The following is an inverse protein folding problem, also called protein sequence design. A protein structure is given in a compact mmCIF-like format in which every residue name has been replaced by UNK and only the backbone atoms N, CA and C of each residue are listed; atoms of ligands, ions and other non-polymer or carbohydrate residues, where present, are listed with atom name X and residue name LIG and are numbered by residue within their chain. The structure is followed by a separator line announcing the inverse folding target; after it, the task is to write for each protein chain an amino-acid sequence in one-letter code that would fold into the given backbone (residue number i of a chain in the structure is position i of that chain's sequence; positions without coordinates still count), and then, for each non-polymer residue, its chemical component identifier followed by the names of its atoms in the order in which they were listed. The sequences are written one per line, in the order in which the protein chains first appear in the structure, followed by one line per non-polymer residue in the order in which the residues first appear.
data_IF_167227826630
#
_entry.id   IF_167227826630
#
_cell.length_a   1.000
_cell.length_b   1.000
_cell.length_c   1.000
_cell.angle_alpha   90.00
_cell.angle_beta   90.00
_cell.angle_gamma   90.00
#
_symmetry.space_group_name_H-M   'P 1'
#
loop_
_entity.id
_entity.type
_entity.pdbx_description
1 polymer ?
#
# COMPACT_ATOMS: atom_id res chain seq x y z
N UNK A 1 30.11 -11.91 20.56
CA UNK A 1 30.14 -10.44 21.61
C UNK A 1 29.11 -9.83 20.96
N UNK A 2 28.21 -9.21 21.69
CA UNK A 2 26.80 -8.28 21.77
C UNK A 2 27.94 -7.22 21.02
N UNK A 3 27.16 -6.48 19.80
CA UNK A 3 27.14 -5.14 19.29
C UNK A 3 27.40 -3.55 20.12
N UNK A 4 27.91 -3.42 21.02
CA UNK A 4 28.03 -2.79 21.66
C UNK A 4 27.40 -0.82 21.14
N UNK A 5 27.33 -0.75 20.07
CA UNK A 5 26.73 0.28 19.44
C UNK A 5 25.51 0.89 19.45
N UNK A 6 24.16 0.03 20.02
CA UNK A 6 23.11 0.48 19.78
C UNK A 6 22.25 -0.06 21.32
N UNK A 7 22.58 1.09 22.27
CA UNK A 7 21.98 1.44 23.50
C UNK A 7 20.29 1.14 23.36
N UNK A 8 19.74 0.10 23.80
CA UNK A 8 18.68 -0.32 24.04
C UNK A 8 17.90 0.39 24.66
N UNK A 9 16.40 0.37 23.60
CA UNK A 9 15.39 1.25 23.37
C UNK A 9 14.44 1.14 24.89
N UNK A 10 14.85 0.57 26.25
CA UNK A 10 14.80 0.20 27.20
C UNK A 10 15.33 1.34 28.24
N UNK A 11 16.51 2.66 27.38
CA UNK A 11 16.43 3.31 27.97
C UNK A 11 15.53 4.82 27.90
N UNK A 12 14.59 4.43 26.58
CA UNK A 12 13.65 5.65 26.55
C UNK A 12 12.45 5.87 27.23
N UNK A 13 12.19 5.86 28.67
CA UNK A 13 10.63 5.56 28.85
C UNK A 13 10.22 7.06 29.65
N UNK A 14 11.34 8.07 29.03
CA UNK A 14 11.08 9.52 28.63
C UNK A 14 11.97 9.89 27.39
N UNK A 15 11.76 10.89 27.19
CA UNK A 15 12.47 11.33 26.02
C UNK A 15 12.08 13.06 25.94
N UNK A 16 13.60 14.05 26.71
CA UNK A 16 12.74 15.42 26.06
C UNK A 16 11.98 15.90 24.81
N UNK A 17 10.93 16.56 25.10
CA UNK A 17 10.20 17.06 24.31
C UNK A 17 11.07 17.99 23.05
N UNK A 18 12.26 19.03 23.89
CA UNK A 18 13.23 19.55 22.63
C UNK A 18 13.57 19.06 22.20
N UNK A 19 14.30 17.43 22.46
CA UNK A 19 14.95 16.04 21.11
C UNK A 19 14.09 16.01 20.28
N UNK A 20 12.72 15.99 20.34
CA UNK A 20 11.85 15.57 19.65
C UNK A 20 11.25 16.96 18.71
N UNK A 21 10.91 17.64 19.25
CA UNK A 21 11.20 18.84 18.59
C UNK A 21 12.06 18.91 17.50
N UNK A 22 13.34 19.09 17.67
CA UNK A 22 14.50 19.09 16.97
C UNK A 22 14.57 18.11 16.20
N UNK A 23 14.28 16.77 16.25
CA UNK A 23 14.62 15.83 15.49
C UNK A 23 13.40 16.01 14.22
N UNK A 24 12.35 16.50 14.70
CA UNK A 24 11.34 16.87 13.69
C UNK A 24 11.45 18.05 12.67
N UNK A 25 12.33 19.07 13.21
CA UNK A 25 12.65 20.45 12.47
C UNK A 25 14.02 19.72 11.69
N UNK A 26 14.68 18.97 12.05
CA UNK A 26 15.65 18.41 11.15
C UNK A 26 15.38 17.47 10.00
N UNK A 27 13.72 17.26 10.36
CA UNK A 27 13.17 16.29 8.90
C UNK A 27 13.42 14.78 9.47
N UNK A 28 14.06 14.54 10.73
CA UNK A 28 14.57 13.32 11.07
C UNK A 28 12.95 12.48 11.48
N UNK A 29 12.19 13.14 11.90
CA UNK A 29 10.88 12.12 12.46
C UNK A 29 9.71 13.68 12.52
N UNK A 30 8.43 12.78 12.33
CA UNK A 30 7.35 13.27 12.15
C UNK A 30 6.76 13.13 12.98
N UNK A 31 6.16 14.20 13.75
CA UNK A 31 5.37 14.26 15.07
C UNK A 31 4.07 14.69 14.65
N UNK A 32 2.93 14.21 15.41
CA UNK A 32 1.47 14.79 15.30
C UNK A 32 1.09 14.46 16.69
N UNK A 33 0.03 15.68 16.78
CA UNK A 33 -0.46 15.87 18.50
C UNK A 33 -2.01 15.12 18.10
N UNK A 34 -2.55 14.37 19.19
CA UNK A 34 -3.62 14.29 19.50
C UNK A 34 -4.75 15.59 18.83
N UNK A 35 -5.70 15.15 18.31
CA UNK A 35 -6.47 16.10 17.62
C UNK A 35 -7.15 16.96 18.57
N UNK A 36 -7.97 16.19 19.95
CA UNK A 36 -8.63 17.06 21.01
C UNK A 36 -6.75 17.63 22.03
N UNK A 37 -6.54 18.77 21.67
CA UNK A 37 -5.45 18.84 22.54
C UNK A 37 -5.65 19.26 24.61
N UNK A 38 -6.84 18.29 25.13
CA UNK A 38 -6.74 18.41 26.04
C UNK A 38 -5.96 17.17 26.79
N UNK A 39 -6.16 16.25 25.54
CA UNK A 39 -5.11 14.65 26.16
C UNK A 39 -3.59 15.14 26.27
N UNK A 40 -3.18 15.97 25.65
CA UNK A 40 -1.61 16.64 25.56
C UNK A 40 -0.71 15.27 25.46
N UNK A 41 -1.34 14.32 24.45
CA UNK A 41 -0.11 13.50 23.46
C UNK A 41 0.31 13.55 22.60
N UNK A 42 1.67 13.01 22.16
CA UNK A 42 1.98 13.08 20.63
C UNK A 42 2.41 12.06 20.03
N UNK A 43 2.24 12.02 18.78
CA UNK A 43 2.65 10.53 18.31
C UNK A 43 3.69 10.30 17.04
N UNK A 44 4.74 10.15 17.55
CA UNK A 44 6.16 10.15 16.75
C UNK A 44 6.58 8.91 15.90
N UNK A 45 7.35 9.22 14.51
CA UNK A 45 7.63 8.17 13.07
C UNK A 45 8.66 9.36 12.42
N UNK A 46 9.82 7.90 12.78
CA UNK A 46 10.96 8.63 11.95
C UNK A 46 10.40 9.05 10.27
N UNK A 47 11.20 9.57 9.63
CA UNK A 47 10.85 10.51 8.73
C UNK A 47 11.06 9.38 7.11
N UNK A 48 10.36 9.18 5.73
CA UNK A 48 11.22 8.69 4.53
C UNK A 48 12.43 9.16 4.58
N UNK A 49 12.36 10.54 4.66
CA UNK A 49 13.65 10.92 4.37
C UNK A 49 15.32 9.99 5.56
N UNK A 50 14.73 9.49 6.98
CA UNK A 50 15.31 9.13 7.18
C UNK A 50 15.68 7.97 7.07
N UNK A 51 13.91 6.95 6.69
CA UNK A 51 14.82 5.45 6.05
C UNK A 51 15.82 5.77 4.70
N UNK A 52 15.36 6.96 4.20
CA UNK A 52 16.39 6.27 2.60
C UNK A 52 17.69 7.25 2.73
N UNK A 53 18.03 7.81 3.97
CA UNK A 53 19.62 7.67 4.10
C UNK A 53 19.95 7.42 5.25
N UNK A 54 19.78 6.11 5.95
CA UNK A 54 20.37 5.64 6.84
C UNK A 54 20.54 6.08 8.14
N UNK A 55 19.63 7.40 8.79
CA UNK A 55 19.75 7.79 9.51
C UNK A 55 19.30 7.30 10.88
N UNK A 56 19.74 6.44 11.29
CA UNK A 56 19.48 5.61 12.35
C UNK A 56 20.30 6.05 13.39
N UNK A 57 19.41 6.24 14.91
CA UNK A 57 20.38 6.29 16.00
C UNK A 57 19.26 5.78 16.84
N UNK A 58 19.16 5.79 18.15
CA UNK A 58 18.11 5.19 19.51
C UNK A 58 16.73 6.05 19.03
N UNK A 59 16.47 7.13 18.86
CA UNK A 59 16.14 8.06 19.26
C UNK A 59 14.95 7.66 17.63
N UNK A 60 15.20 7.54 16.43
CA UNK A 60 14.68 7.36 14.98
C UNK A 60 14.45 6.05 15.06
N UNK A 61 15.09 5.08 16.01
CA UNK A 61 14.60 3.87 16.02
C UNK A 61 13.31 3.92 16.57
N UNK A 62 13.62 4.23 18.15
CA UNK A 62 11.84 4.35 18.75
C UNK A 62 10.88 4.78 18.20
N UNK A 63 11.26 6.09 17.20
CA UNK A 63 10.39 7.22 16.88
C UNK A 63 9.33 5.78 15.30
N UNK A 64 8.89 4.92 15.97
CA UNK A 64 8.07 4.09 14.81
C UNK A 64 6.73 3.46 15.83
N UNK A 65 5.90 4.08 15.64
CA UNK A 65 4.36 4.81 16.63
C UNK A 65 4.69 4.48 17.91
N UNK A 66 5.43 5.52 17.98
CA UNK A 66 5.78 5.94 19.23
C UNK A 66 4.72 7.51 20.32
N UNK A 67 4.29 7.52 21.25
CA UNK A 67 3.43 8.22 22.11
C UNK A 67 4.22 8.59 22.90
N UNK A 68 4.63 9.93 23.23
CA UNK A 68 4.70 10.51 24.36
C UNK A 68 3.52 11.88 25.01
N UNK A 69 3.93 12.02 26.27
CA UNK A 69 3.18 13.17 26.75
C UNK A 69 3.87 14.78 26.33
N UNK A 70 3.01 15.35 25.74
CA UNK A 70 4.12 16.58 24.80
C UNK A 70 4.22 17.39 25.43
N UNK A 71 4.00 17.45 27.19
CA UNK A 71 4.69 18.47 28.03
C UNK A 71 5.95 17.97 28.58
N UNK A 72 5.40 16.49 29.29
CA UNK A 72 6.86 15.90 30.13
C UNK A 72 7.80 14.70 29.33
N UNK A 73 7.38 14.40 27.90
CA UNK A 73 8.14 13.88 27.27
C UNK A 73 8.14 12.55 28.08
N UNK A 74 7.26 11.79 28.43
CA UNK A 74 6.80 10.40 29.34
C UNK A 74 6.28 9.82 28.40
N UNK A 75 6.58 8.26 27.87
CA UNK A 75 6.14 7.27 27.19
C UNK A 75 5.14 6.75 27.47
N UNK A 76 3.90 6.94 26.54
CA UNK A 76 2.42 6.48 27.13
C UNK A 76 2.03 5.24 26.66
N UNK A 77 3.03 5.21 25.11
CA UNK A 77 2.68 3.99 24.65
C UNK A 77 3.59 3.80 23.57
N UNK A 78 4.16 2.58 23.14
CA UNK A 78 4.83 1.90 21.90
C UNK A 78 4.53 1.04 21.31
N UNK A 79 4.83 1.02 19.85
CA UNK A 79 5.11 0.26 18.89
C UNK A 79 6.14 -0.53 18.83
N UNK A 80 6.45 -1.37 17.62
CA UNK A 80 7.83 -1.84 17.21
C UNK A 80 8.42 -0.61 17.10
N UNK A 81 10.17 -0.99 17.46
CA UNK A 81 10.97 -0.15 17.17
C UNK A 81 11.25 -0.84 15.55
N UNK A 82 12.53 0.21 14.58
CA UNK A 82 12.36 -0.11 13.53
C UNK A 82 12.75 -1.31 13.48
N UNK A 83 12.85 -2.33 13.07
CA UNK A 83 13.76 -3.76 12.41
C UNK A 83 13.97 -3.84 10.81
N UNK A 84 14.64 -4.59 10.49
CA UNK A 84 15.26 -4.23 9.37
C UNK A 84 14.80 -5.84 8.79
N UNK A 85 15.12 -5.36 7.52
CA UNK A 85 14.84 -6.84 6.39
C UNK A 85 15.81 -7.22 6.37
N UNK A 86 15.98 -9.00 5.90
CA UNK A 86 17.48 -9.65 5.80
C UNK A 86 18.26 -8.96 4.75
N UNK A 87 18.17 -8.34 4.05
CA UNK A 87 18.44 -7.24 2.67
C UNK A 87 19.40 -5.92 3.03
N UNK A 88 18.67 -5.76 3.99
CA UNK A 88 19.29 -4.26 4.50
C UNK A 88 20.46 -4.44 5.41
N UNK A 89 21.68 -2.99 5.61
CA UNK A 89 22.49 -3.05 6.10
C UNK A 89 22.20 -3.34 7.32
N UNK A 90 21.50 -2.47 8.28
CA UNK A 90 21.53 -2.81 9.75
C UNK A 90 20.87 -3.54 10.35
N UNK A 91 20.31 -4.93 9.53
CA UNK A 91 19.65 -6.24 9.68
C UNK A 91 19.95 -6.46 11.12
N UNK A 92 19.19 -6.87 11.85
CA UNK A 92 20.08 -8.31 12.66
C UNK A 92 20.64 -9.33 11.89
N UNK A 93 21.77 -9.61 12.83
CA UNK A 93 22.19 -10.90 12.20
C UNK A 93 22.36 -12.02 12.80
N UNK A 94 21.69 -13.17 13.27
CA UNK A 94 21.19 -14.15 14.30
C UNK A 94 22.67 -15.20 13.73
N UNK A 95 23.24 -15.39 15.26
CA UNK A 95 24.17 -15.80 15.65
C UNK A 95 23.81 -17.30 16.23
N UNK A 96 22.88 -18.10 15.89
CA UNK A 96 22.72 -19.69 15.64
C UNK A 96 22.65 -19.66 17.43
N UNK A 97 22.45 -18.59 18.46
CA UNK A 97 23.03 -18.91 19.68
C UNK A 97 21.88 -19.01 20.13
N UNK A 98 20.62 -18.27 19.60
CA UNK A 98 19.48 -17.67 20.22
C UNK A 98 18.71 -18.84 20.84
N UNK A 99 18.31 -19.11 22.19
CA UNK A 99 17.38 -19.91 22.48
C UNK A 99 16.03 -20.79 22.27
N UNK A 100 15.51 -19.32 21.71
CA UNK A 100 14.45 -19.31 21.04
C UNK A 100 14.05 -19.08 19.97
N UNK A 101 13.94 -18.98 18.82
CA UNK A 101 13.33 -18.83 16.86
C UNK A 101 12.00 -18.89 17.46
N UNK A 102 11.09 -18.00 16.86
CA UNK A 102 9.65 -17.59 16.55
C UNK A 102 9.45 -17.36 15.08
N UNK A 103 8.93 -17.79 14.10
CA UNK A 103 8.69 -17.40 12.58
C UNK A 103 7.51 -17.66 12.48
N UNK A 104 7.24 -16.25 12.28
CA UNK A 104 5.28 -15.77 12.01
C UNK A 104 5.71 -15.38 10.59
N UNK A 105 3.75 -15.63 10.33
CA UNK A 105 3.53 -15.09 8.98
C UNK A 105 4.09 -13.30 9.02
N UNK A 106 4.43 -12.95 8.10
CA UNK A 106 4.19 -11.46 7.78
C UNK A 106 2.76 -10.85 6.98
N UNK A 107 1.78 -10.85 8.20
CA UNK A 107 0.78 -9.89 7.10
C UNK A 107 0.87 -8.60 6.94
N UNK A 108 0.36 -8.43 5.85
CA UNK A 108 0.45 -7.41 4.88
C UNK A 108 -1.10 -6.67 4.71
N UNK A 109 -0.99 -6.14 5.94
CA UNK A 109 -2.50 -5.04 6.71
C UNK A 109 -2.01 -3.93 7.00
N UNK A 110 -2.53 -2.83 8.33
CA UNK A 110 -2.07 -1.75 8.27
C UNK A 110 -2.01 -1.75 10.19
N UNK A 111 -0.50 -1.37 10.54
CA UNK A 111 -0.27 -1.64 12.18
C UNK A 111 -1.05 -0.42 12.87
N UNK A 112 -1.50 -0.94 13.84
CA UNK A 112 -2.27 -0.12 14.60
C UNK A 112 -2.17 -0.31 16.05
N UNK A 113 -2.35 0.93 17.26
CA UNK A 113 -2.08 0.40 18.47
C UNK A 113 -3.65 0.75 19.41
N UNK A 114 -3.53 0.10 20.71
CA UNK A 114 -4.12 0.29 21.80
C UNK A 114 -4.16 0.71 22.62
N UNK A 115 -4.26 1.72 23.42
CA UNK A 115 -3.20 1.84 24.64
C UNK A 115 -4.28 2.37 25.84
N UNK A 116 -3.92 2.50 26.61
CA UNK A 116 -4.95 3.13 27.76
C UNK A 116 -4.34 4.63 28.39
N UNK A 117 -5.11 5.38 28.48
CA UNK A 117 -4.57 6.70 28.38
C UNK A 117 -5.66 7.80 29.08
N UNK A 118 -5.26 8.30 30.46
CA UNK A 118 -6.48 9.49 30.89
C UNK A 118 -7.78 9.47 31.27
N UNK A 119 -7.92 7.62 31.37
CA UNK A 119 -9.38 7.16 31.38
C UNK A 119 -10.12 6.51 30.22
N UNK A 120 -9.56 6.92 29.28
CA UNK A 120 -9.88 6.40 28.30
C UNK A 120 -8.87 5.55 27.55
N UNK A 121 -9.40 4.29 26.32
CA UNK A 121 -8.58 3.52 25.20
C UNK A 121 -8.37 4.15 24.03
N UNK A 122 -7.13 4.74 23.45
CA UNK A 122 -7.20 5.60 22.69
C UNK A 122 -6.45 4.59 21.46
N UNK A 123 -6.90 4.78 20.32
CA UNK A 123 -6.64 3.91 18.99
C UNK A 123 -5.62 5.20 18.24
N UNK A 124 -4.38 4.52 17.71
CA UNK A 124 -3.89 4.97 16.88
C UNK A 124 -3.02 4.30 15.54
N UNK A 125 -3.07 4.57 14.49
CA UNK A 125 -2.40 4.12 13.53
C UNK A 125 -0.57 3.95 13.42
N UNK A 126 -0.02 3.50 12.73
CA UNK A 126 1.29 3.84 12.52
C UNK A 126 2.07 5.17 13.34
N UNK A 127 1.16 6.47 12.48
CA UNK A 127 1.50 8.06 12.72
C UNK A 127 0.14 8.86 12.89
N UNK A 128 -0.74 8.47 13.43
CA UNK A 128 -2.16 9.22 13.26
C UNK A 128 -3.21 9.25 14.21
N UNK A 129 -3.47 9.78 14.95
CA UNK A 129 -4.86 9.35 16.15
C UNK A 129 -6.13 9.12 15.25
N UNK A 130 -6.42 10.15 14.19
CA UNK A 130 -7.73 10.44 13.65
C UNK A 130 -7.48 9.46 11.88
N UNK A 131 -6.62 8.56 11.97
CA UNK A 131 -6.65 8.07 10.71
C UNK A 131 -7.43 6.71 9.87
N UNK A 132 -7.93 6.87 8.52
CA UNK A 132 -9.10 5.77 8.45
C UNK A 132 -8.27 4.54 9.10
N UNK A 133 -7.18 3.93 9.14
CA UNK A 133 -6.65 3.04 9.68
C UNK A 133 -7.38 2.78 11.37
N UNK A 134 -6.95 4.12 12.05
CA UNK A 134 -7.51 3.75 13.22
C UNK A 134 -9.03 3.59 13.06
N UNK A 135 -9.60 4.48 12.91
CA UNK A 135 -11.09 4.11 12.32
C UNK A 135 -11.65 2.71 12.21
N UNK A 136 -10.95 1.79 10.84
CA UNK A 136 -11.03 0.64 11.03
C UNK A 136 -10.62 -0.04 11.98
N UNK A 137 -9.88 0.10 12.96
CA UNK A 137 -9.20 -0.92 13.94
C UNK A 137 -10.22 -0.78 15.28
N UNK A 138 -10.99 0.84 15.44
CA UNK A 138 -12.30 1.16 16.54
C UNK A 138 -13.79 0.51 15.85
N UNK A 139 -13.69 0.21 14.76
CA UNK A 139 -14.74 -0.49 13.90
C UNK A 139 -15.03 -1.97 14.37
N UNK A 140 -13.51 -2.87 14.05
CA UNK A 140 -13.54 -4.16 14.33
C UNK A 140 -13.90 -4.08 15.73
N UNK A 141 -13.34 -3.48 16.49
CA UNK A 141 -12.94 -3.67 17.99
C UNK A 141 -14.66 -3.80 18.34
N UNK A 142 -15.60 -2.74 17.98
CA UNK A 142 -16.42 -2.54 18.61
C UNK A 142 -17.26 -4.00 17.76
N UNK A 143 -17.55 -4.00 16.94
CA UNK A 143 -17.67 -5.35 16.17
C UNK A 143 -17.92 -6.88 16.76
N UNK A 144 -16.67 -6.76 16.75
CA UNK A 144 -16.26 -8.13 17.23
C UNK A 144 -15.42 -8.86 18.50
N UNK A 145 -14.95 -7.47 19.29
CA UNK A 145 -14.17 -7.71 20.25
C UNK A 145 -14.29 -6.56 21.37
N UNK A 146 -15.50 -6.25 21.73
CA UNK A 146 -16.07 -4.94 22.27
C UNK A 146 -15.76 -6.12 24.01
N UNK A 147 -16.28 -7.21 24.39
CA UNK A 147 -16.15 -7.71 25.32
C UNK A 147 -14.87 -8.34 25.29
N UNK A 148 -14.14 -7.76 25.24
CA UNK A 148 -12.34 -7.72 25.59
C UNK A 148 -11.74 -6.36 26.54
N UNK A 149 -12.47 -5.60 26.09
CA UNK A 149 -12.05 -4.34 26.82
C UNK A 149 -11.82 -4.56 28.46
N UNK A 150 -13.04 -4.95 29.24
CA UNK A 150 -12.28 -5.54 30.57
C UNK A 150 -11.60 -6.55 30.89
N UNK A 151 -10.89 -7.16 29.95
CA UNK A 151 -9.76 -8.26 29.94
C UNK A 151 -8.46 -7.29 29.49
N UNK A 152 -8.24 -6.24 29.30
CA UNK A 152 -7.03 -5.66 28.74
C UNK A 152 -6.62 -4.95 29.56
N UNK A 153 -5.43 -5.13 30.02
CA UNK A 153 -4.29 -4.52 31.13
C UNK A 153 -3.82 -3.13 30.57
N UNK A 154 -3.69 -1.98 31.06
CA UNK A 154 -4.11 -0.70 31.14
C UNK A 154 -2.62 -0.21 31.03
N UNK A 155 -1.56 -1.02 31.70
CA UNK A 155 -0.14 -0.94 31.53
C UNK A 155 0.44 -1.00 30.58
N UNK A 156 -0.24 -1.82 29.29
CA UNK A 156 -0.10 -2.62 28.31
C UNK A 156 -0.51 -1.54 26.90
N UNK A 157 0.58 -1.43 25.94
CA UNK A 157 0.40 -1.18 24.72
C UNK A 157 0.00 -2.04 23.27
N UNK A 158 -0.99 -2.35 23.18
CA UNK A 158 -1.51 -3.62 21.95
C UNK A 158 -1.15 -3.32 20.81
N UNK A 159 -0.47 -3.84 20.03
CA UNK A 159 0.30 -4.13 18.61
C UNK A 159 -0.72 -4.70 17.78
N UNK A 160 -1.66 -4.77 16.83
CA UNK A 160 -2.14 -5.07 16.13
C UNK A 160 -1.73 -5.00 14.73
N UNK A 161 -1.92 -5.68 13.65
CA UNK A 161 -2.25 -5.26 12.21
C UNK A 161 -3.49 -5.63 11.81
N UNK A 162 -4.15 -4.71 11.21
CA UNK A 162 -5.36 -4.42 10.87
C UNK A 162 -5.77 -5.26 9.30
N UNK A 163 -6.46 -6.19 9.55
CA UNK A 163 -6.92 -6.83 8.21
C UNK A 163 -8.33 -6.41 7.78
N UNK A 164 -8.45 -5.48 6.85
CA UNK A 164 -9.65 -4.72 6.58
C UNK A 164 -9.89 -4.94 4.94
N UNK A 165 -11.27 -5.28 4.61
CA UNK A 165 -11.72 -5.57 2.80
C UNK A 165 -11.08 -4.10 2.39
N UNK A 166 -11.65 -2.94 2.77
CA UNK A 166 -11.55 -1.92 2.20
C UNK A 166 -9.98 -0.62 2.28
N UNK A 167 -8.73 -2.03 2.57
CA UNK A 167 -7.38 -1.53 2.98
C UNK A 167 -6.61 -2.77 2.27
N UNK A 168 -6.46 -3.36 1.30
CA UNK A 168 -5.74 -4.43 0.40
C UNK A 168 -4.54 -3.64 0.22
N UNK A 169 -3.79 -4.38 0.80
CA UNK A 169 -1.89 -3.69 -0.10
C UNK A 169 -1.81 -4.77 -1.35
N UNK A 170 -1.46 -5.80 -0.60
CA UNK A 170 -0.74 -6.76 -1.64
C UNK A 170 -1.62 -8.46 -1.19
N UNK A 171 -1.30 -8.87 -0.04
CA UNK A 171 -2.24 -9.75 0.22
C UNK A 171 -3.66 -9.68 0.13
N UNK A 172 -4.06 -11.06 -0.31
CA UNK A 172 -5.82 -11.25 -0.43
C UNK A 172 -6.22 -11.71 0.57
N UNK A 173 -6.52 -11.50 1.40
CA UNK A 173 -7.79 -12.16 3.42
C UNK A 173 -9.04 -12.22 3.03
N UNK A 174 -9.48 -12.64 1.09
CA UNK A 174 -10.81 -13.27 1.36
C UNK A 174 -12.11 -12.33 1.34
N UNK A 175 -11.95 -10.77 1.99
CA UNK A 175 -12.85 -10.11 2.95
C UNK A 175 -12.71 -10.46 4.32
N UNK A 176 -11.87 -10.95 4.69
CA UNK A 176 -11.95 -10.87 6.51
C UNK A 176 -11.49 -9.77 6.79
N UNK A 177 -11.83 -9.45 8.35
CA UNK A 177 -12.18 -7.90 8.71
C UNK A 177 -11.75 -8.26 10.22
N UNK A 178 -10.47 -8.41 10.68
CA UNK A 178 -9.90 -8.66 11.61
C UNK A 178 -8.55 -8.19 12.61
N UNK A 179 -8.77 -7.98 13.60
CA UNK A 179 -7.84 -7.39 14.55
C UNK A 179 -6.63 -8.93 14.88
N UNK A 180 -5.46 -8.28 14.40
CA UNK A 180 -4.42 -9.69 14.78
C UNK A 180 -3.23 -9.22 15.61
N UNK A 181 -3.26 -9.68 16.76
CA UNK A 181 -2.48 -9.13 17.86
C UNK A 181 -0.64 -9.98 17.38
N UNK A 182 0.00 -8.78 17.58
CA UNK A 182 1.31 -9.20 16.64
C UNK A 182 2.32 -9.10 17.74
N UNK A 183 2.09 -7.61 18.61
CA UNK A 183 3.01 -7.32 19.64
C UNK A 183 2.39 -6.97 21.41
N UNK A 184 2.78 -7.12 22.40
CA UNK A 184 2.34 -6.35 23.43
C UNK A 184 3.46 -5.56 24.31
N UNK A 185 3.74 -4.45 24.81
CA UNK A 185 4.67 -3.57 25.29
C UNK A 185 4.28 -3.24 26.41
N UNK A 186 5.65 -2.86 26.90
CA UNK A 186 5.25 -2.07 28.27
C UNK A 186 5.71 -0.74 28.15
N UNK A 187 5.49 0.08 28.94
CA UNK A 187 6.28 1.82 29.05
C UNK A 187 8.03 1.58 28.38
N UNK A 188 8.77 0.69 29.80
CA UNK A 188 9.77 0.81 29.47
C UNK A 188 10.60 0.19 28.01
N UNK A 189 9.50 -0.43 27.23
CA UNK A 189 10.24 -1.07 26.14
C UNK A 189 10.01 -2.82 25.79
N UNK A 190 9.89 -3.38 27.33
CA UNK A 190 9.67 -4.78 27.78
C UNK A 190 8.71 -5.30 26.78
N UNK A 191 8.77 -6.10 26.23
CA UNK A 191 8.11 -7.18 25.16
C UNK A 191 6.99 -8.40 26.07
N UNK A 192 5.75 -8.48 26.22
CA UNK A 192 5.06 -9.35 26.46
C UNK A 192 5.32 -10.89 25.64
N UNK A 193 5.85 -12.02 26.10
CA UNK A 193 5.94 -12.97 25.17
C UNK A 193 4.51 -13.46 25.23
N UNK A 194 3.68 -13.68 23.64
CA UNK A 194 2.80 -13.78 23.06
C UNK A 194 2.52 -15.26 23.42
N UNK A 195 3.47 -16.08 22.72
CA UNK A 195 3.28 -17.66 22.41
C UNK A 195 3.50 -18.11 23.65
N UNK A 196 4.13 -18.01 24.76
CA UNK A 196 3.89 -18.93 26.02
C UNK A 196 2.73 -19.20 26.43
N UNK A 197 3.03 -20.71 27.10
CA UNK A 197 1.57 -21.61 27.27
C UNK A 197 0.59 -20.84 27.97
N UNK A 198 -0.64 -20.84 28.07
CA UNK A 198 -1.29 -19.61 29.10
C UNK A 198 -0.97 -18.36 28.58
N UNK A 199 -0.53 -17.48 27.49
CA UNK A 199 -0.13 -16.54 26.96
C UNK A 199 -1.18 -16.01 26.38
N UNK A 200 -0.78 -14.31 26.03
CA UNK A 200 -1.92 -13.61 25.32
C UNK A 200 -2.38 -14.47 24.05
N UNK A 201 -1.93 -15.13 23.23
CA UNK A 201 -2.55 -15.45 22.30
C UNK A 201 -3.38 -16.82 22.04
N UNK A 202 -3.64 -17.42 23.32
CA UNK A 202 -4.16 -18.26 24.18
C UNK A 202 -6.11 -17.66 24.56
N UNK A 203 -5.64 -16.81 25.59
CA UNK A 203 -6.09 -16.07 26.49
C UNK A 203 -6.93 -14.56 25.51
N UNK A 204 -6.21 -13.89 24.89
CA UNK A 204 -7.59 -12.74 24.08
C UNK A 204 -7.98 -13.26 22.98
N UNK A 205 -9.30 -12.72 22.81
CA UNK A 205 -10.41 -13.38 21.92
C UNK A 205 -9.38 -12.54 20.03
N UNK A 206 -8.35 -12.10 20.43
CA UNK A 206 -7.88 -11.74 18.81
C UNK A 206 -7.23 -12.52 17.81
N UNK A 207 -7.48 -12.36 16.89
CA UNK A 207 -6.56 -13.19 15.80
C UNK A 207 -5.24 -13.20 15.91
N UNK A 208 -3.94 -13.96 15.46
CA UNK A 208 -2.46 -14.24 15.65
C UNK A 208 -2.15 -14.81 14.49
N UNK A 209 -1.42 -14.04 14.34
CA UNK A 209 -0.29 -14.64 12.69
C UNK A 209 -0.35 -16.10 12.84
N UNK A 210 0.36 -16.77 11.56
CA UNK A 210 0.23 -18.36 11.56
C UNK A 210 1.93 -18.88 11.91
N UNK A 211 2.14 -19.44 12.95
CA UNK A 211 3.18 -19.76 12.89
C UNK A 211 3.81 -21.08 12.78
N UNK A 212 5.09 -20.90 11.55
CA UNK A 212 5.86 -22.12 11.14
C UNK A 212 7.18 -22.15 11.78
N UNK A 213 7.07 -23.87 11.60
CA UNK A 213 7.89 -24.88 12.45
C UNK A 213 9.08 -24.30 11.42
N UNK A 214 10.50 -24.32 11.03
CA UNK A 214 11.16 -24.67 9.95
C UNK A 214 12.91 -24.58 10.15
N UNK A 215 13.77 -25.59 10.22
CA UNK A 215 14.68 -25.60 10.75
C UNK A 215 15.61 -24.96 9.32
N UNK A 216 16.24 -23.50 9.65
CA UNK A 216 16.83 -22.95 8.48
C UNK A 216 17.83 -21.84 9.54
N UNK A 217 19.05 -21.95 8.53
CA UNK A 217 20.09 -20.49 9.51
C UNK A 217 20.29 -19.79 7.75
N UNK A 218 19.66 -19.69 7.17
CA UNK A 218 19.55 -19.33 5.28
C UNK A 218 18.46 -18.61 5.47
N UNK A 219 18.60 -17.64 6.36
CA UNK A 219 17.47 -16.05 6.38
C UNK A 219 17.11 -15.73 5.17
N UNK A 220 17.96 -15.50 4.34
CA UNK A 220 18.31 -15.00 3.06
C UNK A 220 18.08 -15.32 2.19
N UNK A 221 18.37 -16.73 1.77
CA UNK A 221 17.23 -17.95 0.86
C UNK A 221 15.97 -18.44 1.08
N UNK A 222 15.41 -17.67 2.12
CA UNK A 222 13.73 -17.90 3.07
C UNK A 222 13.34 -16.80 1.53
N UNK A 223 13.68 -15.71 1.40
CA UNK A 223 13.12 -14.84 0.43
C UNK A 223 12.53 -15.40 -1.16
N UNK A 224 13.20 -16.71 -1.36
CA UNK A 224 13.05 -17.46 -2.68
C UNK A 224 11.59 -18.66 -2.76
N UNK A 225 11.36 -18.63 -1.36
CA UNK A 225 10.50 -19.83 -0.86
C UNK A 225 9.20 -19.05 -2.32
N UNK A 226 8.46 -20.23 -2.68
CA UNK A 226 7.30 -20.22 -3.59
C UNK A 226 5.94 -20.28 -3.04
N UNK A 227 5.68 -19.30 -2.21
CA UNK A 227 4.46 -18.94 -1.27
C UNK A 227 4.43 -18.29 -2.52
N UNK A 228 2.71 -18.51 -2.49
CA UNK A 228 1.57 -17.47 -3.11
C UNK A 228 0.74 -16.72 -2.13
N UNK A 229 0.59 -15.19 -2.48
CA UNK A 229 -0.37 -14.39 -1.45
C UNK A 229 0.15 -14.66 -0.28
N UNK A 230 1.32 -14.06 -0.50
CA UNK A 230 2.15 -14.27 1.17
C UNK A 230 3.24 -13.11 0.91
N UNK A 231 3.52 -12.35 2.17
CA UNK A 231 4.84 -11.21 2.13
C UNK A 231 5.77 -11.74 2.38
N UNK A 232 5.80 -12.42 3.31
CA UNK A 232 6.78 -13.01 3.67
C UNK A 232 6.65 -13.49 5.03
N UNK A 233 8.26 -13.80 6.06
CA UNK A 233 7.73 -13.54 7.44
C UNK A 233 8.54 -12.38 8.51
N UNK A 234 8.27 -12.37 9.52
CA UNK A 234 8.78 -12.07 10.82
C UNK A 234 9.18 -13.24 11.50
N UNK A 235 10.79 -12.93 11.94
CA UNK A 235 11.22 -13.55 12.62
C UNK A 235 11.73 -13.34 13.77
N UNK A 236 11.33 -13.58 14.87
CA UNK A 236 11.90 -13.21 16.76
C UNK A 236 13.00 -14.29 16.94
N UNK A 237 13.71 -13.60 17.58
CA UNK A 237 14.62 -14.10 18.08
C UNK A 237 15.17 -13.52 19.87
N UNK A 238 15.05 -14.33 20.39
CA UNK A 238 15.40 -14.48 21.98
C UNK A 238 16.85 -15.05 22.54
N UNK A 239 17.51 -13.96 22.86
CA UNK A 239 18.57 -14.49 23.36
C UNK A 239 18.29 -15.36 24.32
N UNK A 240 17.85 -15.47 25.41
CA UNK A 240 17.23 -16.51 26.43
C UNK A 240 15.95 -16.62 26.49
N UNK A 241 15.35 -17.69 26.88
CA UNK A 241 14.13 -18.00 27.41
C UNK A 241 13.00 -16.86 28.27
N UNK A 242 13.93 -16.17 28.44
CA UNK A 242 13.25 -14.99 29.39
C UNK A 242 13.65 -13.74 28.96
N UNK A 243 13.98 -13.87 27.49
CA UNK A 243 14.63 -12.36 27.09
C UNK A 243 12.65 -11.59 26.50
N UNK A 244 13.03 -10.79 27.31
CA UNK A 244 11.76 -9.40 26.95
C UNK A 244 11.81 -8.64 25.63
N UNK A 245 13.25 -8.80 25.06
CA UNK A 245 13.50 -7.45 24.39
C UNK A 245 14.10 -8.13 22.87
N UNK A 246 13.14 -9.51 22.13
CA UNK A 246 13.72 -9.98 21.42
C UNK A 246 14.16 -9.13 20.11
N UNK A 247 15.00 -9.85 19.43
CA UNK A 247 15.69 -9.13 18.01
C UNK A 247 14.19 -9.69 16.89
N UNK A 248 14.15 -8.61 16.02
CA UNK A 248 13.59 -8.90 15.00
C UNK A 248 14.32 -8.90 12.93
N UNK A 249 13.96 -9.74 12.26
CA UNK A 249 14.24 -10.24 11.11
C UNK A 249 13.20 -9.94 10.14
N UNK A 250 12.69 -9.12 9.21
CA UNK A 250 11.55 -9.26 8.20
C UNK A 250 12.09 -10.18 7.09
N UNK A 251 11.89 -11.08 6.27
CA UNK A 251 11.80 -11.56 5.10
C UNK A 251 10.67 -11.50 4.03
N UNK A 252 11.12 -10.11 3.35
CA UNK A 252 9.86 -10.17 2.21
C UNK A 252 10.09 -11.46 1.18
N UNK A 253 9.40 -12.14 0.33
CA UNK A 253 9.73 -12.65 -0.34
C UNK A 253 9.81 -12.25 -1.77
N UNK A 254 10.84 -12.40 -2.63
CA UNK A 254 11.09 -11.97 -3.74
C UNK A 254 9.68 -11.99 -4.41
N UNK A 255 9.07 -13.26 -4.99
CA UNK A 255 7.61 -12.68 -5.94
C UNK A 255 6.87 -12.12 -5.51
N UNK A 256 6.27 -11.85 -3.90
CA UNK A 256 5.45 -10.90 -3.54
C UNK A 256 5.95 -9.28 -4.11
N UNK A 257 7.23 -9.17 -3.83
CA UNK A 257 8.01 -8.01 -4.50
C UNK A 257 7.91 -7.72 -6.28
N UNK A 258 7.76 -8.77 -6.28
CA UNK A 258 7.67 -8.59 -8.49
C UNK A 258 5.91 -8.36 -8.66
N UNK A 259 5.10 -8.88 -7.79
CA UNK A 259 3.96 -8.98 -7.77
C UNK A 259 3.41 -7.61 -7.00
N UNK A 260 3.95 -6.87 -6.43
CA UNK A 260 3.56 -5.42 -6.30
C UNK A 260 4.30 -4.18 -7.49
N UNK A 261 5.22 -4.72 -8.00
CA UNK A 261 5.58 -3.83 -8.76
C UNK A 261 4.87 -4.35 -10.37
N UNK A 262 4.55 -5.58 -10.35
CA UNK A 262 3.66 -5.83 -11.41
C UNK A 262 2.00 -5.24 -11.20
N UNK A 263 1.58 -5.43 -9.97
CA UNK A 263 0.23 -5.09 -9.79
C UNK A 263 -0.22 -3.86 -10.21
N UNK A 264 0.80 -3.16 -9.60
CA UNK A 264 0.83 -1.46 -10.01
C UNK A 264 0.54 -0.97 -11.48
N UNK A 265 0.56 -2.15 -12.08
CA UNK A 265 0.51 -1.75 -13.82
C UNK A 265 -0.94 -2.52 -14.15
N UNK A 266 -1.65 -3.66 -13.53
CA UNK A 266 -2.53 -4.12 -13.84
C UNK A 266 -3.85 -4.24 -12.99
N UNK A 267 -4.00 -3.33 -12.12
CA UNK A 267 -4.84 -3.60 -10.88
C UNK A 267 -6.38 -3.45 -11.24
N UNK A 268 -6.82 -2.14 -11.63
CA UNK A 268 -8.16 -1.54 -11.53
C UNK A 268 -9.06 -1.40 -13.01
N UNK A 269 -9.60 -1.29 -13.27
CA UNK A 269 -10.22 -1.01 -14.95
C UNK A 269 -9.54 0.26 -15.58
N UNK A 270 -9.54 1.44 -14.60
CA UNK A 270 -8.68 2.94 -14.67
C UNK A 270 -7.72 2.47 -15.08
N UNK A 271 -6.36 1.66 -15.03
CA UNK A 271 -5.27 1.05 -15.15
C UNK A 271 -5.29 0.42 -16.48
N UNK A 272 -6.54 -0.65 -16.57
CA UNK A 272 -6.54 -1.06 -17.97
C UNK A 272 -6.72 -0.29 -18.93
N UNK A 273 -7.68 0.60 -18.43
CA UNK A 273 -7.84 1.97 -19.91
C UNK A 273 -6.62 3.05 -20.05
N UNK A 274 -5.75 3.40 -18.74
CA UNK A 274 -5.02 3.82 -19.44
C UNK A 274 -3.79 3.48 -20.44
N UNK A 275 -3.61 2.13 -19.71
CA UNK A 275 -2.57 1.40 -20.91
C UNK A 275 -2.80 1.30 -22.06
N UNK A 276 -4.38 1.04 -22.28
CA UNK A 276 -5.38 0.85 -23.49
C UNK A 276 -4.89 2.00 -24.03
N UNK A 277 -4.96 3.63 -23.97
CA UNK A 277 -4.87 4.60 -24.29
C UNK A 277 -3.66 4.80 -25.02
N UNK A 278 -2.53 4.85 -23.79
CA UNK A 278 -0.88 4.61 -24.01
C UNK A 278 -0.69 4.05 -25.59
N UNK A 279 -1.53 2.59 -25.49
CA UNK A 279 -1.03 2.05 -26.69
C UNK A 279 -1.54 2.62 -27.93
N UNK A 280 -2.87 2.73 -28.03
CA UNK A 280 -3.77 3.28 -28.76
C UNK A 280 -2.89 4.82 -29.44
N UNK A 281 -2.20 5.72 -28.56
CA UNK A 281 -1.89 6.64 -28.79
C UNK A 281 -0.38 6.55 -29.95
N UNK A 282 0.30 5.19 -29.60
CA UNK A 282 1.35 4.91 -30.42
C UNK A 282 1.25 4.37 -31.62
N UNK A 283 -0.36 4.13 -32.39
CA UNK A 283 -0.63 3.67 -33.37
C UNK A 283 -0.78 4.79 -34.02
N UNK A 284 -0.08 5.46 -35.13
CA UNK A 284 -0.34 6.65 -36.01
C UNK A 284 -1.53 6.10 -37.11
N UNK A 285 -1.65 5.24 -37.11
CA UNK A 285 -2.95 5.23 -38.19
C UNK A 285 -4.37 4.95 -37.75
N UNK A 286 -5.06 5.31 -38.48
CA UNK A 286 -6.48 5.19 -38.66
C UNK A 286 -7.21 3.69 -39.11
N UNK A 287 -6.17 3.37 -39.73
CA UNK A 287 -6.53 1.62 -40.66
C UNK A 287 -7.05 0.75 -39.81
N UNK A 288 -8.40 -0.02 -39.88
CA UNK A 288 -9.10 -0.83 -38.87
C UNK A 288 -7.97 -1.91 -38.72
N UNK A 289 -7.86 -2.59 -39.60
CA UNK A 289 -6.58 -3.47 -39.45
C UNK A 289 -5.21 -3.76 -38.62
N UNK A 290 -4.65 -2.27 -39.28
CA UNK A 290 -3.90 -2.02 -38.57
C UNK A 290 -3.43 -1.58 -36.85
N UNK A 291 -5.02 -1.03 -36.78
CA UNK A 291 -4.85 -1.13 -35.25
C UNK A 291 -5.64 -1.97 -34.36
N UNK A 292 -5.82 -3.19 -34.87
CA UNK A 292 -6.78 -4.09 -34.56
C UNK A 292 -5.57 -4.97 -34.16
N UNK A 293 -4.69 -5.61 -35.35
CA UNK A 293 -3.20 -6.15 -34.92
C UNK A 293 -2.64 -5.38 -34.05
N UNK A 294 -1.83 -4.61 -34.05
CA UNK A 294 -1.05 -3.83 -33.29
C UNK A 294 -1.72 -3.83 -31.82
N UNK A 295 -2.92 -3.02 -31.67
CA UNK A 295 -3.72 -3.57 -30.79
C UNK A 295 -3.72 -5.20 -30.13
N UNK A 296 -4.15 -6.11 -30.76
CA UNK A 296 -3.55 -7.12 -30.38
C UNK A 296 -2.29 -7.80 -29.86
N UNK A 297 -1.49 -7.33 -30.45
CA UNK A 297 -0.01 -7.73 -29.84
C UNK A 297 0.18 -7.19 -28.10
N UNK A 298 -0.34 -5.53 -28.26
CA UNK A 298 -0.41 -5.06 -26.88
C UNK A 298 -1.16 -5.64 -26.16
N UNK A 299 -1.99 -6.28 -26.22
CA UNK A 299 -3.48 -7.16 -25.34
C UNK A 299 -2.70 -8.29 -25.15
N UNK A 300 -2.07 -8.97 -25.92
CA UNK A 300 -1.15 -10.52 -25.65
C UNK A 300 -0.12 -10.37 -24.69
N UNK A 301 0.81 -9.22 -24.58
CA UNK A 301 1.97 -8.25 -23.60
C UNK A 301 1.24 -7.96 -22.37
N UNK A 302 -0.13 -7.57 -22.22
CA UNK A 302 -0.67 -7.05 -21.12
C UNK A 302 -0.99 -8.17 -20.51
N UNK A 303 -1.88 -9.44 -21.39
CA UNK A 303 -2.45 -10.53 -20.60
C UNK A 303 -1.33 -11.34 -19.70
N UNK A 304 -0.02 -11.44 -20.70
CA UNK A 304 1.35 -12.53 -20.61
C UNK A 304 1.59 -11.95 -19.22
N UNK A 305 1.44 -10.22 -18.66
CA UNK A 305 1.96 -9.50 -17.36
C UNK A 305 0.91 -9.97 -16.38
N UNK A 306 -0.45 -10.32 -16.71
CA UNK A 306 -1.36 -10.13 -15.85
C UNK A 306 -1.49 -11.79 -15.64
N UNK A 307 -1.29 -12.73 -16.23
CA UNK A 307 -1.44 -14.01 -16.01
C UNK A 307 -0.41 -14.66 -15.10
N UNK A 308 0.81 -13.74 -14.82
CA UNK A 308 2.20 -14.15 -14.47
C UNK A 308 2.00 -13.51 -12.71
N UNK A 309 0.91 -12.94 -12.70
CA UNK A 309 0.44 -12.79 -11.01
C UNK A 309 -0.81 -12.94 -10.83
N UNK A 310 -1.58 -13.26 -11.32
CA UNK A 310 -3.05 -14.41 -11.52
C UNK A 310 -3.17 -15.07 -10.08
N UNK A 311 -2.29 -16.13 -10.08
CA UNK A 311 -2.39 -16.98 -8.38
C UNK A 311 -2.51 -16.55 -7.32
N UNK A 312 -1.80 -14.85 -7.13
CA UNK A 312 -1.51 -13.67 -6.41
C UNK A 312 -3.25 -12.90 -6.50
N UNK A 313 -3.51 -13.41 -7.05
CA UNK A 313 -4.83 -12.48 -7.46
C UNK A 313 -6.40 -13.17 -7.62
N UNK A 314 -6.25 -14.51 -7.23
CA UNK A 314 -7.67 -15.33 -7.21
C UNK A 314 -7.66 -16.16 -8.91
N UNK A 315 -6.34 -16.38 -8.98
CA UNK A 315 -6.00 -17.19 -10.64
C UNK A 315 -6.85 -16.62 -11.89
N UNK A 316 -7.67 -18.04 -12.27
CA UNK A 316 -8.37 -17.70 -13.94
C UNK A 316 -9.78 -16.51 -14.00
N UNK A 317 -10.32 -17.00 -12.38
CA UNK A 317 -11.51 -15.87 -12.39
C UNK A 317 -11.10 -14.17 -12.22
N UNK A 318 -9.83 -13.96 -11.72
CA UNK A 318 -9.20 -12.48 -12.20
C UNK A 318 -9.24 -12.21 -13.05
N UNK A 319 -8.12 -12.83 -13.98
CA UNK A 319 -7.81 -12.86 -15.65
C UNK A 319 -9.08 -12.66 -16.21
N UNK A 320 -9.97 -13.22 -15.81
CA UNK A 320 -11.57 -13.30 -16.77
C UNK A 320 -11.68 -11.96 -16.22
N UNK A 321 -12.02 -11.16 -15.06
CA UNK A 321 -12.34 -10.35 -15.01
C UNK A 321 -12.14 -8.68 -15.68
N UNK A 322 -10.36 -9.10 -15.45
CA UNK A 322 -9.52 -8.16 -16.59
C UNK A 322 -9.60 -8.57 -18.32
N UNK A 323 -10.18 -9.52 -18.76
CA UNK A 323 -10.40 -9.74 -19.48
C UNK A 323 -11.62 -8.76 -20.45
N UNK A 324 -13.32 -9.40 -19.49
CA UNK A 324 -13.95 -8.45 -19.26
C UNK A 324 -13.94 -6.73 -19.55
N UNK A 325 -13.15 -6.33 -18.54
CA UNK A 325 -12.98 -4.81 -18.65
C UNK A 325 -12.28 -4.39 -20.02
N UNK A 326 -11.05 -5.50 -20.57
CA UNK A 326 -10.57 -4.79 -21.66
C UNK A 326 -11.33 -4.85 -22.70
N UNK A 327 -11.98 -5.72 -22.83
CA UNK A 327 -13.45 -6.30 -23.83
C UNK A 327 -14.09 -4.86 -23.97
N UNK A 328 -14.53 -4.62 -22.74
CA UNK A 328 -15.18 -3.01 -22.60
C UNK A 328 -14.80 -1.87 -22.94
N UNK A 329 -13.50 -1.87 -22.65
CA UNK A 329 -12.90 -1.12 -23.26
C UNK A 329 -12.97 -0.13 -24.57
N UNK A 330 -12.42 -1.96 -25.68
CA UNK A 330 -12.14 -2.10 -26.45
C UNK A 330 -13.53 -2.19 -27.52
N UNK A 331 -14.72 -2.44 -26.69
CA UNK A 331 -15.50 -1.91 -27.58
C UNK A 331 -16.30 -0.40 -27.38
N UNK A 332 -16.08 0.17 -26.62
CA UNK A 332 -15.78 1.47 -26.86
C UNK A 332 -15.17 2.01 -27.27
N UNK A 333 -14.09 2.12 -27.47
CA UNK A 333 -13.66 2.38 -28.75
C UNK A 333 -13.85 2.33 -30.23
N UNK A 334 -14.25 1.14 -30.10
CA UNK A 334 -14.27 0.58 -31.79
C UNK A 334 -15.86 1.31 -32.26
N UNK A 335 -16.86 1.71 -31.04
CA UNK A 335 -17.76 2.83 -30.98
C UNK A 335 -17.24 4.17 -31.62
N UNK A 336 -16.24 4.89 -30.83
CA UNK A 336 -15.94 6.21 -30.39
C UNK A 336 -15.17 5.86 -32.30
N UNK A 337 -14.80 4.98 -32.88
CA UNK A 337 -14.41 5.25 -34.42
C UNK A 337 -15.11 5.39 -35.15
N UNK A 338 -16.39 4.22 -34.98
CA UNK A 338 -17.33 4.26 -35.97
C UNK A 338 -17.92 5.75 -36.04
N UNK A 339 -18.35 6.15 -34.86
CA UNK A 339 -19.06 7.67 -34.57
C UNK A 339 -17.68 8.88 -35.21
N UNK A 340 -16.41 8.77 -34.63
CA UNK A 340 -15.49 9.68 -36.05
C UNK A 340 -16.01 9.17 -37.46
N UNK A 341 -15.81 8.31 -38.05
CA UNK A 341 -15.74 8.04 -39.14
C UNK A 341 -17.52 8.25 -39.96
N UNK A 342 -18.20 7.91 -39.31
CA UNK A 342 -19.89 9.11 -39.57
C UNK A 342 -19.56 10.07 -40.10
N UNK A 343 -18.78 10.85 -38.96
CA UNK A 343 -18.47 12.55 -38.48
C UNK A 343 -17.89 13.14 -39.53
N UNK A 344 -16.80 11.91 -40.24
CA UNK A 344 -16.04 12.27 -41.41
C UNK A 344 -16.49 12.26 -42.36
N UNK A 345 -17.72 11.65 -42.55
CA UNK A 345 -18.42 11.57 -44.44
C UNK A 345 -19.93 12.51 -43.96
N UNK A 346 -20.51 13.14 -42.69
CA UNK A 346 -21.24 13.96 -43.03
C UNK A 346 -20.37 14.86 -43.40
N UNK A 347 -19.23 15.62 -42.76
CA UNK A 347 -18.05 16.52 -43.31
C UNK A 347 -17.94 16.76 -44.88
N UNK A 348 -17.56 15.62 -45.49
CA UNK A 348 -17.25 15.33 -46.78
C UNK A 348 -18.54 15.76 -47.49
N UNK A 349 -19.95 15.01 -47.48
CA UNK A 349 -20.71 15.33 -48.31
C UNK A 349 -21.29 17.12 -47.53
N UNK A 350 -21.00 17.38 -46.52
CA UNK A 350 -20.93 18.97 -46.73
C UNK A 350 -19.95 19.95 -47.46
N UNK A 351 -19.14 19.62 -48.01
CA UNK A 351 -18.19 19.60 -49.37
C UNK A 351 -16.97 20.22 -48.66
N UNK A 352 -16.36 19.64 -47.46
CA UNK A 352 -15.38 19.87 -46.84
C UNK A 352 -14.34 18.96 -47.01
N UNK A 353 -14.44 18.35 -47.76
CA UNK A 353 -13.12 16.72 -47.91
C UNK A 353 -12.19 17.49 -48.52
N UNK A 354 -11.63 18.40 -49.07
CA UNK A 354 -10.50 18.98 -49.49
C UNK A 354 -9.83 19.72 -48.52
N UNK A 355 -10.33 20.14 -47.64
CA UNK A 355 -9.80 20.82 -46.44
C UNK A 355 -8.60 22.42 -46.65
N UNK A 356 -9.71 23.17 -47.70
CA UNK A 356 -9.19 24.21 -48.75
C UNK A 356 -8.97 25.42 -47.17
N UNK A 357 -8.43 26.27 -47.00
CA UNK A 357 -7.67 27.11 -46.30
C UNK A 357 -9.27 28.37 -46.11
N UNK A 358 -9.28 28.80 -47.31
CA UNK A 358 -10.20 29.71 -47.25
C UNK A 358 -11.67 29.55 -47.19
N UNK A 359 -11.97 28.22 -46.62
CA UNK A 359 -13.66 27.55 -46.28
C UNK A 359 -13.27 27.64 -44.55
N UNK A 360 -11.74 27.71 -43.88
CA UNK A 360 -11.72 27.22 -43.34
C UNK A 360 -12.75 28.01 -41.79
N UNK A 361 -12.83 29.58 -41.77
CA UNK A 361 -13.97 30.07 -40.96
C UNK A 361 -15.56 29.60 -41.32
N UNK A 362 -15.89 29.07 -42.55
CA UNK A 362 -16.74 28.80 -42.58
C UNK A 362 -17.03 26.78 -42.03
N UNK A 363 -16.29 26.44 -42.10
CA UNK A 363 -16.03 25.14 -41.58
C UNK A 363 -15.68 24.95 -40.09
N UNK A 364 -15.42 26.38 -39.26
CA UNK A 364 -14.95 25.83 -37.84
C UNK A 364 -16.75 26.52 -37.28
N UNK A 365 -17.40 27.50 -38.12
CA UNK A 365 -18.54 27.57 -37.63
C UNK A 365 -19.49 26.77 -37.70
N UNK A 366 -19.69 25.83 -38.56
CA UNK A 366 -20.11 24.31 -38.95
C UNK A 366 -20.16 23.62 -37.95
N UNK A 367 -19.06 22.92 -37.26
CA UNK A 367 -18.76 21.91 -35.80
C UNK A 367 -19.00 22.74 -34.69
N UNK A 368 -19.03 24.29 -34.67
CA UNK A 368 -19.30 24.13 -33.57
C UNK A 368 -21.05 24.30 -32.80
N UNK A 369 -22.11 24.51 -34.52
CA UNK A 369 -23.03 24.56 -34.14
C UNK A 369 -23.71 22.80 -34.40
N UNK A 370 -23.09 21.86 -34.48
CA UNK A 370 -23.18 20.82 -34.50
C UNK A 370 -23.31 20.16 -33.09
N UNK A 371 -24.55 19.21 -33.16
CA UNK A 371 -24.85 18.77 -31.44
C UNK A 371 -23.59 17.59 -31.21
N UNK A 372 -22.67 17.68 -30.91
CA UNK A 372 -21.56 16.32 -30.53
C UNK A 372 -20.87 16.42 -29.35
N UNK A 373 -20.20 16.12 -29.15
CA UNK A 373 -19.06 16.02 -27.91
C UNK A 373 -17.93 17.09 -27.99
N UNK A 374 -17.54 17.42 -27.36
CA UNK A 374 -16.46 18.84 -27.39
C UNK A 374 -15.36 17.90 -28.35
N UNK A 375 -14.81 16.76 -27.22
CA UNK A 375 -13.48 16.65 -28.42
C UNK A 375 -13.89 15.57 -29.80
N UNK A 376 -15.02 15.38 -30.35
CA UNK A 376 -14.94 15.29 -31.33
C UNK A 376 -14.92 16.67 -32.28
N UNK A 377 -15.44 17.77 -31.97
CA UNK A 377 -15.62 18.62 -32.45
C UNK A 377 -13.55 19.95 -32.56
N UNK A 378 -13.20 18.99 -31.30
CA UNK A 378 -11.34 19.29 -31.51
C UNK A 378 -10.84 18.28 -32.45
N UNK A 379 -11.47 17.09 -32.36
CA UNK A 379 -10.68 15.66 -33.00
C UNK A 379 -10.87 16.17 -34.73
N UNK A 380 -11.93 17.04 -35.06
CA UNK A 380 -12.77 17.52 -36.26
C UNK A 380 -11.91 18.83 -36.89
N UNK A 381 -11.30 20.04 -35.75
CA UNK A 381 -10.49 21.00 -35.90
C UNK A 381 -9.37 20.44 -36.43
N UNK A 382 -8.37 19.36 -35.69
CA UNK A 382 -7.27 18.80 -35.93
C UNK A 382 -7.12 18.55 -37.09
N UNK A 383 -8.24 17.63 -37.75
CA UNK A 383 -8.56 16.51 -38.91
C UNK A 383 -8.26 17.93 -39.92
N UNK A 384 -9.12 18.68 -39.96
CA UNK A 384 -9.11 19.72 -41.15
C UNK A 384 -7.91 20.45 -41.14
N UNK A 385 -7.42 20.61 -39.98
CA UNK A 385 -5.66 21.57 -39.97
C UNK A 385 -4.60 20.15 -40.38
N UNK A 386 -4.99 18.75 -40.56
CA UNK A 386 -4.17 18.00 -41.37
C UNK A 386 -3.21 17.24 -39.87
N UNK A 387 -3.55 17.56 -38.67
CA UNK A 387 -2.94 17.16 -37.69
C UNK A 387 -3.69 15.81 -36.99
N UNK A 388 -3.37 14.64 -37.41
CA UNK A 388 -3.44 12.98 -36.85
C UNK A 388 -3.46 13.41 -35.76
N UNK A 389 -2.69 13.29 -34.87
CA UNK A 389 -1.90 13.10 -33.50
C UNK A 389 -3.44 14.28 -32.79
N UNK A 390 -3.78 15.11 -32.87
CA UNK A 390 -4.29 15.90 -32.11
C UNK A 390 -5.93 15.43 -32.54
N UNK A 391 -6.32 14.71 -33.58
CA UNK A 391 -7.46 13.74 -33.88
C UNK A 391 -7.51 12.79 -32.99
N UNK A 392 -6.14 11.95 -32.62
CA UNK A 392 -6.05 10.83 -32.04
C UNK A 392 -6.22 11.12 -30.56
N UNK A 393 -5.49 11.87 -30.31
CA UNK A 393 -6.01 12.69 -28.54
C UNK A 393 -7.18 12.95 -28.38
N UNK A 394 -8.01 14.01 -28.83
CA UNK A 394 -9.10 13.64 -28.71
C UNK A 394 -10.11 12.54 -28.43
N UNK A 395 -10.44 11.84 -29.69
CA UNK A 395 -10.66 10.74 -29.16
C UNK A 395 -10.70 10.07 -28.76
N UNK A 396 -9.76 9.64 -28.32
CA UNK A 396 -8.88 8.72 -26.81
C UNK A 396 -9.46 9.87 -25.37
N UNK A 397 -9.70 11.00 -25.52
CA UNK A 397 -10.68 11.65 -24.03
C UNK A 397 -12.16 11.03 -24.15
N UNK A 398 -12.77 10.79 -25.26
CA UNK A 398 -13.96 10.42 -25.72
C UNK A 398 -14.46 8.71 -24.65
N UNK A 399 -13.03 8.47 -24.45
CA UNK A 399 -13.22 6.89 -23.53
C UNK A 399 -13.31 7.22 -22.52
N UNK A 400 -14.25 6.80 -21.68
CA UNK A 400 -14.73 6.60 -20.46
C UNK A 400 -15.30 5.46 -19.74
N UNK A 401 -15.05 5.32 -18.41
CA UNK A 401 -15.60 4.51 -17.42
C UNK A 401 -17.25 4.87 -17.46
#
# INVERSE_FOLDING_TARGET
MSDPQRPPLAALSQIDPKILEKYAADGKILSHRHPDPTIGISIHNYSDSTAFRGRWDPVTLACRTLVTETKTGKVVARGFPKFFGVHEEEAYHPTGKEEVVVIEEKLDGSISLLFWYQGSWIWTSKGRFDSAHAAFAKEIMGEKYAHAYPRLDKDKTYVFEIIHPKNVIGVRYAGRKELVLLAMFRKDGSEVRLEAPGGPWETLPFGKPNIFTMETSDWAGMRDLPLINSEGFVVRFHQTANDERPERLKIKLKRYLEFLKKRENVNDVQDILKYYISCRTTISSFDREVVSRRMGEFKEHYFKTARSIADDLGGEKWVSGVQSAWNRIEIQFVGIMRRWEELLEEVREEGYADREWSRKRQFANMVLRKYIAEDYKQALFGWYDGKDEIVLKNLCKLASL
#
